data_IF_843579748232
#
_entry.id   IF_843579748232
#
_cell.length_a   1.000
_cell.length_b   1.000
_cell.length_c   1.000
_cell.angle_alpha   90.00
_cell.angle_beta   90.00
_cell.angle_gamma   90.00
#
_symmetry.space_group_name_H-M   'P 1'
#
loop_
_entity.id
_entity.type
_entity.pdbx_description
1 polymer ?
#
# COMPACT_ATOMS: atom_id res chain seq x y z
N UNK A 1 15.03 7.11 -7.38
CA UNK A 1 14.69 5.85 -7.63
C UNK A 1 13.65 6.04 -6.38
N UNK A 2 13.03 4.59 -7.12
CA UNK A 2 11.87 4.74 -6.06
C UNK A 2 12.09 4.00 -4.88
N UNK A 3 11.57 4.44 -4.31
CA UNK A 3 11.86 3.83 -2.22
C UNK A 3 11.01 2.29 -2.36
N UNK A 4 11.48 1.08 -1.87
CA UNK A 4 10.56 0.58 -1.09
C UNK A 4 10.62 0.19 0.24
N UNK A 5 11.42 1.05 1.14
CA UNK A 5 11.28 1.23 2.35
C UNK A 5 10.40 2.23 2.93
N UNK A 6 9.67 1.27 4.26
CA UNK A 6 8.53 1.72 5.28
C UNK A 6 9.27 3.02 6.14
N UNK A 7 8.81 4.19 5.65
CA UNK A 7 8.91 5.36 6.84
C UNK A 7 8.26 5.37 8.00
N UNK A 8 8.06 5.50 9.32
CA UNK A 8 7.02 5.94 10.37
C UNK A 8 7.90 7.49 10.63
N UNK A 9 7.02 7.96 11.32
CA UNK A 9 7.10 9.09 12.21
C UNK A 9 6.54 9.11 13.21
N UNK A 10 6.71 9.36 14.35
CA UNK A 10 6.21 9.60 15.74
C UNK A 10 5.89 10.71 15.80
N UNK A 11 4.92 10.89 15.97
CA UNK A 11 4.16 12.61 15.83
C UNK A 11 3.64 12.74 17.25
N UNK A 12 4.80 12.09 18.45
CA UNK A 12 4.73 12.55 19.76
C UNK A 12 5.93 13.83 19.53
N UNK A 13 7.06 12.87 18.87
CA UNK A 13 8.54 13.05 19.33
C UNK A 13 8.94 14.15 17.93
N UNK A 14 7.83 14.06 17.05
CA UNK A 14 8.11 14.36 15.49
C UNK A 14 9.60 13.05 14.90
N UNK A 15 9.68 12.55 15.24
CA UNK A 15 10.78 11.30 14.82
C UNK A 15 10.62 10.96 13.81
N UNK A 16 11.54 10.92 12.84
CA UNK A 16 11.86 9.61 11.73
C UNK A 16 12.16 8.67 11.88
N UNK A 17 12.04 7.33 11.56
CA UNK A 17 12.38 6.05 12.00
C UNK A 17 12.26 5.19 10.81
N UNK A 18 13.09 4.12 10.74
CA UNK A 18 13.63 2.91 9.55
C UNK A 18 12.60 1.63 10.20
N UNK A 19 11.47 1.47 10.53
CA UNK A 19 10.73 0.33 11.30
C UNK A 19 11.68 -1.26 10.37
N UNK A 20 12.20 -2.09 11.23
CA UNK A 20 12.65 -3.18 10.67
C UNK A 20 11.19 -4.14 10.33
N UNK A 21 11.19 -3.95 9.14
CA UNK A 21 10.01 -4.69 8.21
C UNK A 21 9.74 -6.47 8.49
N UNK A 22 9.31 -7.24 8.58
CA UNK A 22 9.24 -8.48 7.93
C UNK A 22 8.37 -8.80 7.21
N UNK A 23 8.65 -9.92 6.65
CA UNK A 23 7.54 -10.36 5.30
C UNK A 23 8.11 -9.98 4.36
N UNK A 24 6.97 -9.86 2.81
CA UNK A 24 7.63 -9.31 1.24
C UNK A 24 6.86 -8.30 1.27
N UNK A 25 6.86 -7.02 1.34
CA UNK A 25 6.96 -6.07 1.03
C UNK A 25 5.97 -5.31 -0.47
N UNK A 26 5.77 -4.18 -0.60
CA UNK A 26 5.77 -4.02 -1.75
C UNK A 26 6.43 -3.53 -2.59
N UNK A 27 7.00 -3.35 -4.00
CA UNK A 27 8.01 -3.19 -4.88
C UNK A 27 7.88 -1.24 -4.78
N UNK A 28 9.19 -0.79 -4.56
CA UNK A 28 8.87 0.94 -4.84
C UNK A 28 8.18 1.37 -5.84
N UNK A 29 7.13 2.39 -5.81
CA UNK A 29 5.85 2.90 -6.71
C UNK A 29 5.55 4.10 -6.35
N UNK A 30 5.11 4.80 -6.91
CA UNK A 30 4.09 5.80 -6.86
C UNK A 30 2.76 5.79 -7.11
N UNK A 31 1.93 7.00 -7.18
CA UNK A 31 0.28 6.86 -7.27
C UNK A 31 -0.41 6.13 -7.26
N UNK A 32 0.37 5.01 -5.97
CA UNK A 32 -0.27 3.74 -5.70
C UNK A 32 -1.54 4.48 -4.45
N UNK A 33 -2.27 3.54 -3.82
CA UNK A 33 -3.66 4.04 -2.84
C UNK A 33 -3.20 3.85 -1.17
N UNK A 34 -3.67 4.12 -0.51
CA UNK A 34 -3.08 3.56 1.22
C UNK A 34 -4.78 3.60 1.62
N UNK A 35 -4.91 3.13 2.14
CA UNK A 35 -5.75 3.13 3.80
C UNK A 35 -5.49 2.23 5.17
N UNK A 36 -6.08 2.65 5.97
CA UNK A 36 -5.90 1.68 6.82
C UNK A 36 -7.69 1.78 7.69
N UNK A 37 -7.20 -0.01 7.74
CA UNK A 37 -8.80 -1.19 8.27
C UNK A 37 -8.05 -2.19 9.59
N UNK A 38 -9.14 -1.78 10.09
CA UNK A 38 -8.60 -2.78 11.86
C UNK A 38 -6.90 -2.42 12.13
N UNK A 39 -6.55 -1.75 12.60
CA UNK A 39 -5.41 -1.66 12.81
C UNK A 39 -4.14 -1.68 11.97
N UNK A 40 -4.39 -2.10 10.64
CA UNK A 40 -3.78 -2.02 9.33
C UNK A 40 -3.68 -1.07 8.54
N UNK A 41 -2.31 -1.01 7.88
CA UNK A 41 -2.36 -0.02 6.39
C UNK A 41 -2.58 -1.06 5.41
N UNK A 42 -3.14 -0.72 4.63
CA UNK A 42 -3.06 -1.71 2.70
C UNK A 42 -2.65 -0.76 2.18
N UNK A 43 -1.99 -0.89 0.86
CA UNK A 43 -1.06 -0.57 -0.29
C UNK A 43 -1.64 -0.78 -1.50
N UNK A 44 -2.62 -0.48 -2.48
CA UNK A 44 -3.06 -1.48 -3.83
C UNK A 44 -2.68 -0.53 -5.00
N UNK A 45 -2.18 -1.13 -5.73
CA UNK A 45 -1.85 -1.00 -7.39
C UNK A 45 -0.70 0.28 -7.15
N UNK A 46 -0.72 1.31 -8.17
CA UNK A 46 0.65 2.16 -8.49
C UNK A 46 1.73 1.69 -9.59
N UNK A 47 2.57 2.50 -10.14
CA UNK A 47 3.15 2.85 -11.33
C UNK A 47 4.49 2.49 -10.56
N UNK A 48 5.50 1.77 -10.87
CA UNK A 48 7.19 1.85 -11.30
C UNK A 48 7.34 2.15 -12.87
N UNK A 49 8.14 3.53 -12.37
CA UNK A 49 8.43 4.11 -13.77
C UNK A 49 9.31 3.73 -14.35
N UNK A 50 10.36 2.90 -13.59
CA UNK A 50 11.85 2.57 -14.32
C UNK A 50 11.46 1.26 -14.92
N UNK A 51 10.61 0.77 -15.23
CA UNK A 51 10.03 -0.60 -15.88
C UNK A 51 8.77 -0.52 -16.68
N UNK A 52 8.39 0.94 -16.92
CA UNK A 52 6.91 1.10 -17.12
C UNK A 52 5.78 -0.01 -16.62
N UNK A 53 5.71 -0.28 -15.87
CA UNK A 53 5.05 -1.23 -15.03
C UNK A 53 3.68 -0.48 -13.97
N UNK A 54 2.42 -1.13 -14.14
CA UNK A 54 1.80 -0.88 -13.43
C UNK A 54 0.99 -2.10 -12.37
N UNK A 55 0.67 -1.54 -11.33
CA UNK A 55 0.26 -2.52 -10.38
C UNK A 55 -0.89 -2.79 -10.41
N UNK A 56 -1.44 -4.05 -9.72
CA UNK A 56 -2.87 -4.77 -9.26
C UNK A 56 -3.00 -5.25 -7.92
N UNK A 57 -1.58 -5.54 -7.40
CA UNK A 57 -1.29 -6.18 -6.10
C UNK A 57 -1.90 -4.97 -5.15
N UNK A 58 -2.43 -6.33 -3.66
CA UNK A 58 -2.51 -5.81 -2.14
C UNK A 58 -1.68 -5.79 -1.07
N UNK A 59 -1.70 -5.05 -0.67
CA UNK A 59 -0.38 -5.64 0.51
C UNK A 59 -0.91 -4.86 1.69
N UNK A 60 -1.20 -5.67 2.68
CA UNK A 60 -0.88 -5.28 4.05
C UNK A 60 -0.16 -5.01 5.51
N UNK A 61 -0.11 -4.04 6.17
CA UNK A 61 1.46 -4.15 7.34
C UNK A 61 0.73 -4.39 8.01
N UNK A 62 0.75 -4.94 8.64
CA UNK A 62 0.45 -4.66 10.28
C UNK A 62 1.51 -4.11 11.24
N UNK A 63 1.60 -2.77 11.79
CA UNK A 63 2.50 -1.90 12.77
C UNK A 63 2.31 -3.16 14.18
N UNK A 64 1.87 -3.61 14.55
CA UNK A 64 1.96 -4.54 15.46
C UNK A 64 2.86 -5.51 15.70
N UNK A 65 3.12 -5.68 14.70
CA UNK A 65 4.15 -7.00 14.36
C UNK A 65 5.42 -6.65 13.36
N UNK A 66 5.32 -5.29 12.83
CA UNK A 66 5.74 -4.81 11.66
C UNK A 66 6.25 -5.91 10.57
N UNK A 67 5.15 -6.38 10.32
CA UNK A 67 4.75 -7.65 9.06
C UNK A 67 4.35 -7.10 7.84
N UNK A 68 4.73 -7.35 6.42
CA UNK A 68 3.94 -6.86 5.39
C UNK A 68 3.97 -8.70 4.99
N UNK A 69 2.92 -8.37 4.37
CA UNK A 69 1.92 -9.70 3.62
C UNK A 69 1.05 -8.93 2.31
N UNK A 70 1.29 -9.95 1.37
CA UNK A 70 0.66 -9.34 -0.08
C UNK A 70 -0.73 -10.11 0.23
N UNK A 71 -1.80 -9.61 0.23
CA UNK A 71 -2.83 -10.18 0.42
C UNK A 71 -3.64 -10.96 -0.88
N UNK A 72 -4.01 -11.96 -1.00
CA UNK A 72 -4.89 -12.64 -2.19
C UNK A 72 -5.56 -12.44 -2.12
N UNK A 73 -6.80 -11.47 -3.02
CA UNK A 73 -8.44 -11.24 -3.21
C UNK A 73 -8.66 -12.30 -4.32
N UNK A 74 -9.66 -11.87 -4.17
CA UNK A 74 -11.11 -12.93 -5.35
C UNK A 74 -12.16 -12.18 -5.76
N UNK A 75 -12.52 -12.73 -7.15
CA UNK A 75 -13.38 -11.87 -7.90
C UNK A 75 -13.25 -11.10 -8.63
N UNK A 76 -13.83 -10.68 -9.44
CA UNK A 76 -13.83 -9.56 -10.51
C UNK A 76 -12.47 -8.64 -9.98
N UNK A 77 -11.13 -8.81 -10.07
CA UNK A 77 -9.98 -7.35 -9.99
C UNK A 77 -10.03 -6.56 -10.72
N UNK A 78 -9.85 -5.55 -10.16
CA UNK A 78 -9.71 -3.91 -11.15
C UNK A 78 -8.70 -4.61 -11.46
N UNK A 79 -8.08 -3.79 -12.64
CA UNK A 79 -7.12 -3.72 -13.71
C UNK A 79 -5.70 -2.90 -13.06
N UNK A 80 -4.12 -3.28 -13.29
CA UNK A 80 -3.42 -2.95 -12.94
C UNK A 80 -3.54 -1.04 -13.08
N UNK A 81 -2.99 -0.60 -12.51
CA UNK A 81 -3.52 0.95 -12.25
C UNK A 81 -2.98 1.78 -11.36
N UNK A 82 -2.61 3.41 -11.71
CA UNK A 82 -2.28 4.21 -10.66
C UNK A 82 -3.11 5.68 -10.85
N UNK A 83 -2.86 6.32 -9.72
CA UNK A 83 -3.52 7.46 -9.33
C UNK A 83 -5.18 7.31 -9.18
N UNK A 84 -5.43 6.28 -8.70
CA UNK A 84 -7.37 6.09 -8.51
C UNK A 84 -7.58 7.06 -7.37
N UNK A 85 -8.65 6.87 -6.79
CA UNK A 85 -9.46 7.26 -5.34
C UNK A 85 -10.20 6.15 -4.77
N UNK A 86 -9.80 5.70 -4.18
CA UNK A 86 -9.50 5.17 -2.32
C UNK A 86 -10.79 5.45 -1.41
N UNK A 87 -11.77 5.31 -1.01
CA UNK A 87 -12.53 5.28 0.49
C UNK A 87 -12.81 4.03 1.09
N UNK A 88 -12.85 4.30 2.58
CA UNK A 88 -13.26 3.04 3.47
C UNK A 88 -14.59 3.76 3.77
N UNK A 89 -15.55 2.85 3.88
CA UNK A 89 -17.04 2.70 4.06
C UNK A 89 -17.35 1.56 4.97
N UNK A 90 -17.66 1.51 6.29
CA UNK A 90 -17.52 0.48 6.90
C UNK A 90 -17.02 -0.58 7.35
N UNK A 91 -16.85 -1.70 6.50
CA UNK A 91 -15.81 -2.71 6.34
C UNK A 91 -15.19 -2.92 4.15
N UNK A 92 -15.94 -1.69 3.99
CA UNK A 92 -15.80 -1.62 2.66
C UNK A 92 -15.02 -0.66 2.09
N UNK A 93 -13.97 -0.86 0.99
CA UNK A 93 -12.92 -0.38 0.04
C UNK A 93 -13.61 -0.05 -1.47
N UNK A 94 -14.23 1.58 -1.66
CA UNK A 94 -14.50 1.60 -2.84
C UNK A 94 -13.82 2.06 -3.32
N UNK A 95 -13.62 2.11 -5.19
CA UNK A 95 -12.39 2.62 -5.97
C UNK A 95 -12.75 3.12 -6.78
N UNK A 96 -12.65 4.16 -6.83
CA UNK A 96 -12.90 5.02 -8.08
C UNK A 96 -11.76 5.78 -9.35
N UNK A 97 -11.85 5.80 -10.99
CA UNK A 97 -11.24 6.19 -11.80
C UNK A 97 -9.27 5.39 -11.82
N UNK A 98 -8.80 6.31 -12.26
CA UNK A 98 -7.20 5.85 -12.34
C UNK A 98 -7.27 5.06 -14.02
N UNK A 99 -5.94 5.51 -13.98
CA UNK A 99 -5.15 4.27 -15.26
C UNK A 99 -4.48 3.29 -15.21
#
# INVERSE_FOLDING_TARGET
MYDERLKALDLRTGEWSDPICNGVGPSGRRSHSAWTYGGKMYIFGGYLGTQNMHYDDLFSFDPSTNHWEKIKTSGRMPSARRRQCTVVVGSRVFLFGGT
#
